data_IF_703572632898
#
_entry.id   IF_703572632898
#
_cell.length_a   1.000
_cell.length_b   1.000
_cell.length_c   1.000
_cell.angle_alpha   90.00
_cell.angle_beta   90.00
_cell.angle_gamma   90.00
#
_symmetry.space_group_name_H-M   'P 1'
#
loop_
_entity.id
_entity.type
_entity.pdbx_description
1 polymer ?
#
# COMPACT_ATOMS: atom_id res chain seq x y z
N UNK A 1 -9.57 -0.52 -6.90
CA UNK A 1 -9.44 -0.58 -5.38
C UNK A 1 -8.14 0.31 -4.68
N UNK A 2 -8.80 1.39 -3.63
CA UNK A 2 -8.75 2.47 -3.31
C UNK A 2 -7.65 2.03 -1.93
N UNK A 3 -6.77 2.72 -1.46
CA UNK A 3 -6.73 2.71 -0.33
C UNK A 3 -7.15 3.24 0.79
N UNK A 4 -8.02 3.77 0.75
CA UNK A 4 -9.53 4.24 1.31
C UNK A 4 -10.36 3.25 1.66
N UNK A 5 -10.49 2.58 0.65
CA UNK A 5 -11.87 1.30 0.55
C UNK A 5 -11.19 0.42 1.65
N UNK A 6 -9.66 0.17 1.53
CA UNK A 6 -8.99 -1.37 1.92
C UNK A 6 -8.45 -1.07 3.44
N UNK A 7 -8.63 0.03 3.41
CA UNK A 7 -8.03 0.24 4.75
C UNK A 7 -8.59 -0.26 5.81
N UNK A 8 -8.26 -0.97 7.69
CA UNK A 8 -9.22 -1.55 8.33
C UNK A 8 -9.59 -2.45 7.73
N UNK A 9 -9.44 -3.32 6.30
CA UNK A 9 -10.17 -4.55 6.24
C UNK A 9 -9.54 -5.60 7.11
N UNK A 10 -10.88 -6.86 7.13
CA UNK A 10 -10.46 -7.57 8.19
C UNK A 10 -9.22 -9.00 7.36
N UNK A 11 -8.55 -9.29 8.09
CA UNK A 11 -7.85 -10.29 7.34
C UNK A 11 -8.44 -11.80 7.80
N UNK A 12 -8.18 -12.17 7.51
CA UNK A 12 -9.01 -13.92 7.46
C UNK A 12 -7.81 -14.94 7.25
N UNK A 13 -7.87 -16.15 7.64
CA UNK A 13 -7.26 -17.37 7.53
C UNK A 13 -8.34 -18.31 7.14
N UNK A 14 -8.01 -18.87 5.61
CA UNK A 14 -8.53 -19.49 5.29
C UNK A 14 -8.65 -21.21 5.60
N UNK A 15 -7.48 -21.46 6.46
CA UNK A 15 -7.61 -23.08 6.80
C UNK A 15 -8.27 -22.77 8.52
N UNK A 16 -8.66 -21.65 9.05
CA UNK A 16 -9.39 -21.30 10.38
C UNK A 16 -10.51 -20.95 10.39
N UNK A 17 -10.78 -20.02 9.27
CA UNK A 17 -12.01 -19.04 8.98
C UNK A 17 -11.90 -17.91 10.44
N UNK A 18 -10.44 -17.61 11.19
CA UNK A 18 -10.40 -16.80 12.12
C UNK A 18 -9.56 -15.33 11.53
N UNK A 19 -10.53 -14.01 11.88
CA UNK A 19 -9.40 -12.70 11.59
C UNK A 19 -8.28 -13.17 12.45
N UNK A 20 -7.12 -12.52 11.65
CA UNK A 20 -5.83 -12.85 12.34
C UNK A 20 -4.71 -11.45 12.05
N UNK A 21 -5.96 -10.62 11.86
CA UNK A 21 -5.59 -9.03 11.87
C UNK A 21 -6.64 -8.29 11.23
N UNK A 22 -5.86 -6.86 10.87
CA UNK A 22 -6.25 -5.69 10.33
C UNK A 22 -5.76 -4.81 9.49
N UNK A 23 -6.20 -4.79 8.23
CA UNK A 23 -5.05 -3.91 7.52
C UNK A 23 -4.60 -2.25 7.97
N UNK A 24 -3.86 -1.94 8.38
CA UNK A 24 -2.85 -0.85 8.97
C UNK A 24 -2.90 0.23 7.67
N UNK A 25 -1.59 -0.43 7.03
CA UNK A 25 -0.82 0.45 6.03
C UNK A 25 -0.64 -0.35 4.75
N UNK A 26 -0.28 0.04 4.02
CA UNK A 26 0.02 0.23 2.83
C UNK A 26 2.06 0.31 2.18
N UNK A 27 2.26 -0.93 2.29
CA UNK A 27 3.86 -0.47 1.77
C UNK A 27 4.03 -0.77 0.70
N UNK A 28 4.36 0.04 -0.24
CA UNK A 28 4.90 0.92 -1.39
C UNK A 28 6.34 0.55 -2.10
N UNK A 29 6.49 -0.05 -2.80
CA UNK A 29 7.77 -0.31 -3.58
C UNK A 29 7.22 0.82 -4.57
N UNK A 30 8.24 2.40 -4.86
CA UNK A 30 7.86 3.19 -5.85
C UNK A 30 8.85 2.63 -7.01
N UNK A 31 9.94 2.21 -7.30
CA UNK A 31 10.35 0.84 -8.02
C UNK A 31 9.27 0.34 -8.83
N UNK A 32 8.78 -0.27 -8.02
CA UNK A 32 7.89 -1.62 -8.60
C UNK A 32 6.68 -0.99 -9.05
N UNK A 33 6.29 0.35 -8.48
CA UNK A 33 5.27 0.99 -8.34
C UNK A 33 4.24 0.04 -8.58
N UNK A 34 4.32 -0.67 -7.36
CA UNK A 34 3.24 -1.76 -6.71
C UNK A 34 3.59 -1.82 -4.88
N UNK A 35 1.61 -1.86 -4.92
CA UNK A 35 2.24 -2.39 -3.03
C UNK A 35 2.77 -3.45 -2.82
N UNK A 36 3.61 -3.84 -1.92
CA UNK A 36 4.60 -4.96 -1.71
C UNK A 36 4.19 -5.74 -0.70
N UNK A 37 4.00 -5.05 0.43
CA UNK A 37 3.35 -5.55 1.50
C UNK A 37 2.19 -4.49 2.24
N UNK A 38 1.41 -5.51 3.35
CA UNK A 38 0.57 -4.75 3.99
C UNK A 38 1.12 -4.44 5.55
N UNK A 39 1.34 -3.59 6.22
CA UNK A 39 1.42 -3.17 7.69
C UNK A 39 -0.02 -3.73 7.96
N UNK A 40 0.03 -4.38 9.05
CA UNK A 40 -0.85 -4.99 9.89
C UNK A 40 -0.98 -4.86 11.15
N UNK A 41 -2.45 -4.73 12.14
CA UNK A 41 -2.93 -4.09 13.49
C UNK A 41 -3.36 -5.22 13.65
N UNK A 42 -3.77 -5.67 15.52
CA UNK A 42 -5.17 -6.69 16.12
C UNK A 42 -3.96 -7.88 15.99
N UNK A 43 -2.71 -8.25 15.40
CA UNK A 43 -2.05 -9.49 15.41
C UNK A 43 -1.29 -10.40 16.34
N UNK A 44 -1.47 -11.21 16.39
CA UNK A 44 -0.69 -11.83 17.78
C UNK A 44 0.37 -11.88 17.45
N UNK A 45 1.17 -11.70 16.31
CA UNK A 45 2.64 -11.71 16.09
C UNK A 45 3.20 -10.72 15.52
N UNK A 46 3.60 -10.88 14.29
CA UNK A 46 4.55 -9.95 13.66
C UNK A 46 3.12 -9.11 12.94
N UNK A 47 3.81 -7.97 12.05
CA UNK A 47 2.53 -7.06 11.81
C UNK A 47 2.68 -6.87 10.25
N UNK A 48 3.68 -7.72 9.81
CA UNK A 48 3.87 -7.36 8.11
C UNK A 48 3.45 -8.89 7.18
N UNK A 49 2.24 -8.40 5.97
CA UNK A 49 2.38 -9.42 5.45
C UNK A 49 2.24 -9.22 3.97
N UNK A 50 3.64 -10.15 3.57
CA UNK A 50 3.86 -9.64 1.89
C UNK A 50 2.69 -9.90 1.05
N UNK A 51 2.85 -8.90 -0.07
CA UNK A 51 1.71 -9.28 -0.81
C UNK A 51 1.86 -10.65 -1.45
N UNK A 52 2.85 -11.73 -1.92
CA UNK A 52 2.93 -12.60 -1.86
C UNK A 52 2.52 -13.65 -1.01
N UNK A 53 2.38 -13.50 -0.18
CA UNK A 53 1.67 -14.41 0.66
C UNK A 53 -0.06 -14.17 0.82
N UNK A 54 -0.44 -13.27 0.00
CA UNK A 54 -1.76 -13.24 0.06
C UNK A 54 -3.13 -13.79 -0.96
N UNK A 55 -4.11 -14.83 -0.37
CA UNK A 55 -4.20 -15.97 -1.40
C UNK A 55 -5.45 -14.77 -2.01
N UNK A 56 -6.25 -13.69 -1.44
CA UNK A 56 -7.20 -13.11 -2.29
C UNK A 56 -7.31 -11.54 -1.49
N UNK A 57 -7.27 -10.07 -2.55
CA UNK A 57 -7.47 -9.27 -1.91
C UNK A 57 -9.12 -8.68 -2.12
N UNK A 58 -10.14 -9.26 -1.86
CA UNK A 58 -11.56 -9.65 -1.50
C UNK A 58 -12.12 -8.21 -1.05
N UNK A 59 -13.38 -7.86 -1.66
CA UNK A 59 -14.56 -6.83 -1.54
C UNK A 59 -14.82 -6.74 0.46
N UNK A 60 -14.69 -7.61 0.82
CA UNK A 60 -14.78 -7.93 2.68
C UNK A 60 -13.82 -8.08 3.02
N UNK A 61 -12.85 -9.33 2.71
CA UNK A 61 -11.88 -8.95 3.47
C UNK A 61 -9.98 -9.53 2.74
N UNK A 62 -9.11 -9.27 3.32
CA UNK A 62 -8.12 -9.67 2.56
C UNK A 62 -8.12 -11.07 3.65
N UNK A 63 -7.48 -11.97 2.17
CA UNK A 63 -7.40 -13.78 2.61
C UNK A 63 -6.00 -14.38 2.46
N UNK A 64 -5.39 -14.80 3.84
CA UNK A 64 -4.18 -16.05 3.78
C UNK A 64 -4.15 -17.45 4.34
N UNK A 65 -3.75 -18.06 3.65
CA UNK A 65 -3.76 -19.46 4.01
C UNK A 65 -3.76 -20.01 5.70
N UNK A 66 -2.69 -19.19 6.27
CA UNK A 66 -2.98 -19.32 8.30
C UNK A 66 -2.15 -18.20 8.91
N UNK A 67 -2.51 -17.95 9.88
CA UNK A 67 -1.88 -16.84 10.42
C UNK A 67 -0.29 -16.47 10.41
N UNK A 68 0.19 -17.86 10.79
CA UNK A 68 1.52 -17.94 10.69
C UNK A 68 2.34 -17.40 9.08
N UNK A 69 1.85 -16.60 8.49
CA UNK A 69 2.00 -15.46 6.79
C UNK A 69 2.06 -14.61 7.74
N UNK A 70 1.78 -13.98 8.87
CA UNK A 70 2.14 -12.82 9.08
C UNK A 70 3.35 -12.85 9.93
N UNK A 71 4.49 -12.00 9.40
CA UNK A 71 6.03 -12.13 10.02
C UNK A 71 6.26 -10.52 10.02
N UNK A 72 7.30 -10.50 10.81
CA UNK A 72 8.35 -9.40 11.12
C UNK A 72 8.83 -8.69 9.70
N UNK A 73 8.64 -7.83 9.94
CA UNK A 73 8.98 -6.35 8.27
C UNK A 73 10.74 -7.04 8.56
N UNK A 74 11.09 -7.69 7.04
CA UNK A 74 12.55 -7.59 6.68
C UNK A 74 12.99 -6.09 6.84
N UNK A 75 14.24 -6.20 6.74
CA UNK A 75 15.10 -4.88 6.52
C UNK A 75 14.23 -4.37 5.23
N UNK A 76 14.30 -4.64 4.18
CA UNK A 76 13.95 -4.08 2.71
C UNK A 76 12.37 -3.75 3.27
N UNK A 77 11.64 -4.30 3.87
CA UNK A 77 10.05 -3.75 3.99
C UNK A 77 10.06 -2.27 4.99
N UNK A 78 11.09 -2.48 5.91
CA UNK A 78 11.36 -1.48 7.03
C UNK A 78 11.49 -0.12 6.25
N UNK A 79 12.44 -0.21 5.07
CA UNK A 79 12.68 0.75 4.40
C UNK A 79 11.90 1.66 3.51
N UNK A 80 10.75 0.59 3.10
CA UNK A 80 9.71 1.03 2.68
C UNK A 80 8.58 1.47 3.14
N UNK A 81 8.67 1.41 4.50
CA UNK A 81 7.76 1.63 5.87
C UNK A 81 7.68 2.97 6.35
N UNK A 82 6.73 2.98 7.18
CA UNK A 82 6.48 4.34 7.97
C UNK A 82 6.35 5.45 7.74
N UNK A 83 6.05 6.83 8.36
CA UNK A 83 5.05 7.78 8.38
C UNK A 83 5.87 8.74 6.86
N UNK A 84 7.46 8.27 7.06
CA UNK A 84 8.04 8.81 5.56
C UNK A 84 7.70 8.59 4.46
N UNK A 85 7.12 7.22 4.03
CA UNK A 85 6.93 6.86 2.95
C UNK A 85 5.29 6.72 3.10
N UNK A 86 4.73 7.35 4.01
CA UNK A 86 2.94 7.25 3.82
C UNK A 86 2.66 7.93 2.10
N UNK A 87 2.05 7.70 1.81
CA UNK A 87 1.47 8.43 0.54
C UNK A 87 0.61 9.28 0.38
N UNK A 88 -0.54 8.77 0.81
CA UNK A 88 -1.75 9.48 1.10
C UNK A 88 -1.57 11.06 2.47
N UNK A 89 -1.99 12.42 1.46
CA UNK A 89 -1.76 13.45 2.55
C UNK A 89 -0.28 14.38 2.20
N UNK A 90 0.14 13.47 1.18
CA UNK A 90 1.71 14.13 1.21
C UNK A 90 1.59 15.15 -0.31
N UNK A 91 2.18 16.03 -0.63
CA UNK A 91 2.38 16.91 -1.58
C UNK A 91 3.27 16.12 -2.68
N UNK A 92 2.04 16.58 -4.05
CA UNK A 92 3.29 15.77 -4.99
C UNK A 92 3.66 16.06 -6.07
N UNK A 93 5.18 16.18 -6.06
CA UNK A 93 5.85 17.12 -7.01
C UNK A 93 6.42 16.36 -8.50
N UNK A 94 6.47 16.84 -9.57
CA UNK A 94 6.92 16.62 -10.54
C UNK A 94 8.50 16.44 -10.78
N UNK A 95 8.71 15.93 -11.30
CA UNK A 95 10.86 15.67 -11.21
C UNK A 95 11.00 16.80 -11.96
N UNK A 96 10.31 17.95 -12.68
CA UNK A 96 11.12 19.06 -12.64
C UNK A 96 10.78 19.90 -11.36
N UNK A 97 10.24 19.78 -10.65
CA UNK A 97 9.83 20.52 -9.49
C UNK A 97 8.47 21.05 -9.19
N UNK A 98 7.71 20.89 -9.95
CA UNK A 98 6.30 21.46 -9.93
C UNK A 98 5.48 20.91 -9.09
N UNK A 99 4.76 21.75 -8.09
CA UNK A 99 3.60 21.07 -7.27
C UNK A 99 2.39 20.93 -7.57
N UNK A 100 2.47 19.78 -8.00
CA UNK A 100 0.74 19.53 -8.55
C UNK A 100 -0.59 19.32 -7.84
N UNK A 101 -0.06 19.36 -6.63
CA UNK A 101 -1.45 19.01 -5.54
C UNK A 101 -0.78 18.03 -4.30
N UNK A 102 -2.40 17.70 -3.92
CA UNK A 102 -2.00 16.58 -2.68
C UNK A 102 -2.37 15.27 -2.88
N UNK A 103 -1.74 14.59 -2.30
CA UNK A 103 -2.31 13.09 -2.93
C UNK A 103 -3.21 12.35 -1.91
N UNK A 104 -4.87 12.53 -2.80
CA UNK A 104 -6.04 12.43 -1.79
C UNK A 104 -6.01 11.11 -1.44
N UNK A 105 -5.62 10.06 -2.80
CA UNK A 105 -6.44 8.35 -2.50
C UNK A 105 -5.18 8.11 -3.71
N UNK A 106 -5.06 6.56 -3.47
CA UNK A 106 -4.31 5.49 -4.29
C UNK A 106 -5.19 4.72 -4.96
N UNK A 107 -5.39 4.22 -6.27
CA UNK A 107 -5.87 3.19 -6.91
C UNK A 107 -4.84 2.05 -7.08
N UNK A 108 -4.98 1.10 -7.01
CA UNK A 108 -4.37 0.02 -7.20
C UNK A 108 -5.33 -1.80 -7.65
N UNK A 109 -4.67 -2.42 -8.54
CA UNK A 109 -5.34 -3.68 -8.78
C UNK A 109 -5.17 -4.36 -7.72
N UNK A 110 -6.05 -5.24 -7.50
CA UNK A 110 -6.59 -5.81 -6.28
C UNK A 110 -5.67 -7.34 -6.75
N UNK A 111 -5.59 -8.04 -7.96
CA UNK A 111 -4.90 -9.07 -8.16
C UNK A 111 -3.34 -8.74 -8.11
N UNK A 112 -2.60 -7.59 -8.71
CA UNK A 112 -1.25 -7.90 -8.76
C UNK A 112 -0.62 -7.55 -7.87
N UNK A 113 -1.49 -6.08 -7.21
CA UNK A 113 -0.75 -4.89 -6.02
C UNK A 113 -0.12 -3.70 -7.26
N UNK A 114 0.36 -3.86 -8.67
CA UNK A 114 -0.16 -2.62 -9.31
C UNK A 114 -0.96 -1.33 -8.58
N UNK A 115 0.04 0.18 -8.82
CA UNK A 115 -0.56 1.23 -8.55
C UNK A 115 -0.82 1.51 -10.15
N UNK A 116 -2.59 1.88 -10.34
CA UNK A 116 -2.86 2.44 -11.50
C UNK A 116 -2.91 3.72 -11.47
N UNK A 117 -3.07 4.37 -10.57
CA UNK A 117 -3.69 5.73 -10.72
C UNK A 117 -3.32 6.34 -9.11
N UNK A 118 -2.72 7.80 -9.08
CA UNK A 118 -2.53 8.72 -7.68
C UNK A 118 -4.11 9.99 -8.03
N UNK A 119 -4.97 9.70 -7.03
CA UNK A 119 -6.14 10.10 -6.83
C UNK A 119 -5.41 11.98 -6.74
N UNK A 120 -5.67 12.97 -7.01
CA UNK A 120 -5.37 14.28 -6.55
C UNK A 120 -6.52 15.28 -6.75
N UNK A 121 -7.03 15.71 -6.17
CA UNK A 121 -8.19 17.06 -6.62
C UNK A 121 -8.29 17.92 -7.90
N UNK A 122 -7.37 18.16 -8.12
CA UNK A 122 -6.91 18.70 -9.75
C UNK A 122 -6.90 17.69 -10.45
N UNK A 123 -6.89 15.78 -10.36
CA UNK A 123 -7.22 15.33 -11.71
C UNK A 123 -6.07 14.39 -11.29
N UNK A 124 -6.39 13.22 -11.82
CA UNK A 124 -5.56 11.75 -11.58
C UNK A 124 -4.12 11.85 -12.06
N UNK A 125 -2.94 11.18 -11.51
CA UNK A 125 -1.94 11.09 -12.23
C UNK A 125 -1.76 9.09 -11.87
N UNK A 126 -1.26 9.13 -13.43
CA UNK A 126 -1.26 7.76 -13.92
C UNK A 126 -0.57 6.89 -12.88
N UNK A 127 0.06 5.87 -13.04
CA UNK A 127 0.41 5.09 -11.19
C UNK A 127 2.22 4.79 -11.67
N UNK A 128 2.20 4.24 -13.03
CA UNK A 128 3.28 4.65 -13.98
C UNK A 128 4.29 5.54 -14.00
N UNK A 129 3.93 6.96 -13.62
CA UNK A 129 4.06 7.75 -13.80
C UNK A 129 5.47 7.99 -12.33
N UNK A 130 4.76 7.27 -11.41
CA UNK A 130 5.55 7.47 -9.84
C UNK A 130 6.78 7.04 -9.80
N UNK A 131 7.70 7.61 -8.94
CA UNK A 131 9.12 7.71 -9.41
C UNK A 131 10.01 7.66 -8.04
N UNK A 132 9.10 8.25 -7.19
CA UNK A 132 9.63 8.19 -5.12
C UNK A 132 8.92 8.36 -4.54
N UNK A 133 8.84 8.43 -3.23
CA UNK A 133 8.46 8.59 -2.16
C UNK A 133 9.25 8.62 -1.10
N UNK A 134 8.72 9.73 -0.53
CA UNK A 134 9.97 10.27 0.51
C UNK A 134 9.39 11.53 1.98
N UNK A 135 10.01 11.34 2.33
CA UNK A 135 9.45 12.73 3.80
C UNK A 135 9.09 13.79 3.21
N UNK A 136 9.72 14.59 2.38
CA UNK A 136 8.67 15.10 2.07
C UNK A 136 7.42 15.53 1.04
N UNK A 137 7.63 14.61 -0.37
CA UNK A 137 7.03 14.48 -0.97
C UNK A 137 6.65 13.17 -1.59
N UNK A 138 5.69 12.98 -2.79
CA UNK A 138 5.86 12.12 -3.64
C UNK A 138 5.95 12.41 -5.32
N UNK A 139 7.06 11.60 -5.91
CA UNK A 139 7.59 12.14 -6.84
C UNK A 139 7.27 11.61 -8.32
N UNK A 140 6.40 12.65 -9.20
CA UNK A 140 6.12 11.68 -10.01
C UNK A 140 6.75 12.36 -11.50
N UNK A 141 6.82 11.50 -12.70
CA UNK A 141 7.67 12.04 -14.13
C UNK A 141 6.69 13.19 -14.51
N UNK A 142 6.90 13.85 -15.06
CA UNK A 142 6.24 14.65 -15.69
C UNK A 142 5.73 14.38 -16.73
N UNK A 143 4.37 14.94 -17.62
CA UNK A 143 3.59 14.33 -18.99
C UNK A 143 4.52 14.49 -19.96
#
# INVERSE_FOLDING_TARGET
>A
MRFSEAAGRQVVSTSTADTVGRVDEFVVDPRRRAVVALSLKRTDGGDTLLWKDIVAFGADAVTVTSGDKIVDAAPAIIALSGKEHRLIGKRVLTAGGDDIGTLDDVEFDADTGTITSLLLAGGDVAGARLVGVGSYAVVVRPK
#
